data_IF_871351467021
#
_entry.id   IF_871351467021
#
_cell.length_a   1.000
_cell.length_b   1.000
_cell.length_c   1.000
_cell.angle_alpha   90.00
_cell.angle_beta   90.00
_cell.angle_gamma   90.00
#
_symmetry.space_group_name_H-M   'P 1'
#
loop_
_entity.id
_entity.type
_entity.pdbx_description
1 polymer ?
#
# COMPACT_ATOMS: atom_id res chain seq x y z
N UNK A 1 -14.39 0.74 -21.16
CA UNK A 1 -13.74 2.12 -22.10
C UNK A 1 -12.88 2.78 -21.43
N UNK A 2 -11.51 3.43 -22.04
CA UNK A 2 -10.33 3.34 -21.53
C UNK A 2 -10.51 5.29 -21.33
N UNK A 3 -9.93 5.98 -20.50
CA UNK A 3 -10.05 7.28 -20.00
C UNK A 3 -8.57 7.71 -19.54
N UNK A 4 -7.90 8.29 -19.99
CA UNK A 4 -6.22 9.04 -19.66
C UNK A 4 -6.25 9.42 -18.57
N UNK A 5 -5.91 8.61 -17.37
CA UNK A 5 -5.59 9.53 -16.92
C UNK A 5 -4.55 10.77 -16.07
N UNK A 6 -3.75 10.91 -16.82
CA UNK A 6 -3.40 12.74 -16.97
C UNK A 6 -4.13 13.91 -16.89
N UNK A 7 -5.77 13.65 -17.57
CA UNK A 7 -5.95 14.71 -17.76
C UNK A 7 -6.57 15.24 -16.55
N UNK A 8 -7.29 13.86 -15.49
CA UNK A 8 -7.81 13.93 -14.39
C UNK A 8 -6.51 14.87 -13.42
N UNK A 9 -5.45 14.65 -13.04
CA UNK A 9 -4.34 14.75 -12.67
C UNK A 9 -4.08 16.06 -12.78
N UNK A 10 -3.83 16.62 -14.07
CA UNK A 10 -3.53 17.92 -13.99
C UNK A 10 -4.59 19.18 -13.42
N UNK A 11 -5.84 18.84 -14.10
CA UNK A 11 -7.18 19.52 -13.47
C UNK A 11 -6.80 19.42 -11.71
N UNK A 12 -6.67 18.59 -11.16
CA UNK A 12 -6.64 18.87 -9.53
C UNK A 12 -5.51 18.87 -8.82
N UNK A 13 -3.69 19.73 -10.12
CA UNK A 13 -2.80 20.03 -9.50
C UNK A 13 -2.81 21.45 -9.73
N UNK A 14 -4.12 22.23 -10.40
CA UNK A 14 -4.31 23.90 -10.43
C UNK A 14 -5.30 23.75 -9.11
N UNK A 15 -5.70 23.39 -7.98
CA UNK A 15 -6.54 23.45 -6.79
C UNK A 15 -5.78 23.28 -5.57
N UNK A 16 -4.20 22.93 -5.59
CA UNK A 16 -3.50 23.10 -4.68
C UNK A 16 -3.73 24.13 -4.19
N UNK A 17 -3.55 24.69 -2.96
CA UNK A 17 -3.31 25.69 -2.33
C UNK A 17 -1.78 26.42 -2.01
N UNK A 18 -1.67 27.38 -2.63
CA UNK A 18 -0.37 28.24 -1.45
C UNK A 18 -0.70 28.07 -0.27
N UNK A 19 -0.65 27.30 0.22
CA UNK A 19 -0.75 27.38 1.80
C UNK A 19 0.32 28.07 3.18
N UNK A 20 0.83 29.11 3.48
CA UNK A 20 1.31 29.31 3.74
C UNK A 20 1.57 28.94 5.35
N UNK A 21 2.26 28.06 5.52
CA UNK A 21 2.89 27.09 6.63
C UNK A 21 2.96 27.36 7.97
N UNK A 22 2.14 27.35 8.44
CA UNK A 22 2.37 27.97 10.12
C UNK A 22 2.82 26.47 10.58
N UNK A 23 4.37 26.81 11.35
CA UNK A 23 4.88 25.57 12.13
C UNK A 23 4.07 25.24 13.85
N UNK A 24 3.25 24.09 13.78
CA UNK A 24 2.93 23.79 14.25
C UNK A 24 3.65 22.89 15.31
N UNK A 25 3.81 23.20 16.49
CA UNK A 25 3.96 22.15 17.77
C UNK A 25 2.83 21.15 17.80
N UNK A 26 3.06 19.94 18.57
CA UNK A 26 1.85 19.18 18.93
C UNK A 26 0.76 20.04 19.35
N UNK A 27 0.68 20.50 19.30
CA UNK A 27 -0.58 21.23 19.49
C UNK A 27 -1.99 20.24 20.97
N UNK A 28 -1.45 20.09 22.01
CA UNK A 28 -2.34 19.65 22.93
C UNK A 28 -4.31 19.97 22.84
N UNK A 29 -4.43 20.90 21.46
CA UNK A 29 -5.68 21.10 21.14
C UNK A 29 -5.74 21.37 20.00
N UNK A 30 -5.25 20.40 19.14
CA UNK A 30 -5.91 19.53 17.66
C UNK A 30 -7.37 18.49 18.13
N UNK A 31 -8.29 19.22 17.77
CA UNK A 31 -9.47 18.71 17.79
C UNK A 31 -9.57 17.35 16.81
N UNK A 32 -9.36 16.22 17.14
CA UNK A 32 -8.94 15.21 17.11
C UNK A 32 -9.81 14.56 15.47
N UNK A 33 -9.43 15.03 14.55
CA UNK A 33 -9.95 14.61 13.50
C UNK A 33 -10.25 13.65 12.66
N UNK A 34 -11.61 13.79 12.66
CA UNK A 34 -12.20 12.90 12.64
C UNK A 34 -12.14 11.99 11.33
N UNK A 35 -12.24 10.76 11.04
CA UNK A 35 -12.07 9.86 10.13
C UNK A 35 -13.13 9.93 9.04
N UNK A 36 -13.25 9.82 7.74
CA UNK A 36 -13.99 9.77 6.28
C UNK A 36 -15.37 9.09 6.69
N UNK A 37 -14.78 7.98 7.29
CA UNK A 37 -16.14 6.40 7.15
C UNK A 37 -16.87 6.52 8.49
N UNK A 38 -16.45 7.41 9.77
CA UNK A 38 -17.38 7.23 10.83
C UNK A 38 -16.75 8.01 11.81
N UNK A 39 -17.49 8.23 12.86
CA UNK A 39 -17.12 9.03 13.93
C UNK A 39 -16.12 8.75 14.94
N UNK A 40 -15.07 8.59 14.70
CA UNK A 40 -13.60 7.85 15.09
C UNK A 40 -12.79 8.79 14.75
N UNK A 41 -11.62 8.72 15.33
CA UNK A 41 -9.91 9.51 15.00
C UNK A 41 -10.16 9.64 13.53
N UNK A 42 -9.53 10.31 12.72
CA UNK A 42 -8.88 9.80 11.18
C UNK A 42 -7.65 9.14 11.69
N UNK A 43 -6.53 8.96 12.67
CA UNK A 43 -5.65 8.48 13.04
C UNK A 43 -5.91 6.86 12.64
N UNK A 44 -6.74 6.50 12.82
CA UNK A 44 -7.43 4.92 12.70
C UNK A 44 -7.45 4.60 10.86
N UNK A 45 -7.89 5.63 9.90
CA UNK A 45 -7.63 5.32 8.81
C UNK A 45 -6.33 5.04 8.04
N UNK A 46 -6.55 3.67 7.05
CA UNK A 46 -4.97 3.76 6.27
C UNK A 46 -5.34 3.48 5.13
N UNK A 47 -5.11 3.21 4.20
CA UNK A 47 -5.57 3.42 2.78
C UNK A 47 -6.89 2.53 2.73
N UNK A 48 -7.45 3.03 1.73
CA UNK A 48 -9.07 2.67 0.83
C UNK A 48 -9.62 2.75 2.22
N UNK A 49 -10.64 1.76 2.75
CA UNK A 49 -11.20 1.86 4.30
C UNK A 49 -10.47 1.30 5.36
N UNK A 50 -9.05 0.53 5.27
CA UNK A 50 -8.60 0.35 6.08
C UNK A 50 -8.17 0.59 7.64
N UNK A 51 -8.21 -0.14 8.32
CA UNK A 51 -7.86 0.88 9.73
C UNK A 51 -6.43 -0.12 10.24
N UNK A 52 -5.65 1.29 10.78
CA UNK A 52 -4.40 0.92 11.54
C UNK A 52 -4.50 1.72 13.38
N UNK A 53 -3.60 1.45 14.08
CA UNK A 53 -4.32 1.72 15.68
C UNK A 53 -4.39 2.96 15.20
N UNK A 54 -5.31 3.55 16.65
CA UNK A 54 -5.48 5.00 16.89
C UNK A 54 -4.80 5.85 17.53
N UNK A 55 -3.66 5.42 18.08
CA UNK A 55 -2.40 6.09 18.15
C UNK A 55 -1.37 6.40 17.23
N UNK A 56 -1.49 5.98 15.92
CA UNK A 56 -0.63 6.03 15.02
C UNK A 56 -0.73 7.66 14.35
N UNK A 57 0.47 8.49 14.66
CA UNK A 57 0.83 10.04 14.23
C UNK A 57 0.20 9.69 12.78
N UNK A 58 -0.60 11.29 12.54
CA UNK A 58 -0.93 11.34 11.63
C UNK A 58 0.16 12.45 11.24
N UNK A 59 0.78 12.50 9.77
CA UNK A 59 1.14 13.41 9.35
C UNK A 59 0.86 14.12 8.39
N UNK A 60 1.35 15.06 7.62
CA UNK A 60 0.90 15.69 6.57
C UNK A 60 0.69 17.47 6.64
N UNK A 61 0.47 18.00 5.49
CA UNK A 61 -0.43 19.79 5.46
C UNK A 61 -2.47 19.68 6.08
N UNK A 62 -2.38 20.56 6.69
CA UNK A 62 -3.46 20.60 7.10
C UNK A 62 -4.15 21.61 7.05
N UNK A 63 -5.63 21.93 6.50
CA UNK A 63 -6.57 23.05 6.31
C UNK A 63 -7.47 23.07 6.28
N UNK A 64 -8.47 24.36 6.79
CA UNK A 64 -9.50 24.65 6.76
C UNK A 64 -9.87 25.34 5.80
N UNK A 65 -10.91 24.95 4.79
CA UNK A 65 -11.72 25.80 4.07
C UNK A 65 -13.12 25.89 4.00
N UNK A 66 -13.89 26.49 4.97
CA UNK A 66 -14.98 27.08 5.06
C UNK A 66 -15.72 25.49 6.22
N UNK A 67 -16.37 24.80 5.20
CA UNK A 67 -16.72 23.47 5.95
C UNK A 67 -16.05 22.42 5.71
N UNK A 68 -15.17 22.41 4.39
CA UNK A 68 -14.01 21.74 4.05
C UNK A 68 -12.76 21.51 5.28
N UNK A 69 -12.59 20.36 5.46
CA UNK A 69 -11.17 19.80 5.61
C UNK A 69 -10.01 19.19 4.97
N UNK A 70 -8.97 19.63 4.68
CA UNK A 70 -8.14 19.37 3.69
C UNK A 70 -7.08 18.70 4.31
N UNK A 71 -6.46 17.77 3.62
CA UNK A 71 -4.94 17.01 4.31
C UNK A 71 -4.27 16.69 2.85
N UNK A 72 -3.13 16.85 2.72
CA UNK A 72 -2.30 16.80 2.10
C UNK A 72 -0.67 15.93 2.64
N UNK A 73 -0.92 14.63 2.08
CA UNK A 73 0.73 13.89 2.69
C UNK A 73 1.28 13.10 1.25
N UNK A 74 2.98 12.72 1.39
CA UNK A 74 3.20 12.34 0.84
C UNK A 74 4.36 11.72 0.65
N UNK A 75 4.97 11.25 -0.02
CA UNK A 75 6.59 11.04 -0.37
C UNK A 75 7.31 10.28 -1.36
N UNK A 76 8.25 10.97 -1.68
CA UNK A 76 9.29 10.27 -2.86
C UNK A 76 10.50 10.06 -2.39
N UNK A 77 10.86 8.73 -2.89
CA UNK A 77 12.14 8.38 -3.15
C UNK A 77 13.17 8.42 -4.27
N UNK A 78 14.48 9.24 -4.33
CA UNK A 78 14.78 8.26 -5.42
C UNK A 78 15.93 7.55 -5.01
N UNK A 79 16.46 6.68 -5.89
CA UNK A 79 16.73 5.16 -5.08
C UNK A 79 17.82 4.34 -6.33
N UNK A 80 18.61 4.53 -5.70
CA UNK A 80 19.86 3.54 -6.17
C UNK A 80 19.70 1.96 -5.71
N UNK A 81 19.21 1.23 -6.42
CA UNK A 81 18.97 -0.09 -6.43
C UNK A 81 19.77 -1.26 -7.57
N UNK A 82 20.69 -1.76 -6.20
CA UNK A 82 21.94 -2.87 -6.26
C UNK A 82 21.12 -4.03 -6.10
N UNK A 83 20.14 -5.19 -6.71
CA UNK A 83 19.90 -6.90 -6.70
C UNK A 83 21.46 -7.26 -7.16
N UNK A 84 21.68 -7.86 -6.05
CA UNK A 84 22.85 -9.21 -6.16
C UNK A 84 22.86 -10.38 -7.19
N UNK A 85 23.66 -11.32 -7.03
CA UNK A 85 23.24 -12.86 -7.92
C UNK A 85 23.56 -12.66 -9.38
N UNK A 86 23.60 -14.20 -9.74
CA UNK A 86 23.18 -14.25 -11.27
C UNK A 86 22.67 -13.51 -11.97
N UNK A 87 21.07 -13.26 -11.48
CA UNK A 87 19.75 -12.69 -11.64
C UNK A 87 19.85 -11.47 -11.33
N UNK A 88 20.12 -10.68 -10.47
CA UNK A 88 20.67 -9.33 -9.94
C UNK A 88 20.48 -8.34 -11.43
N UNK A 89 20.31 -7.38 -10.94
CA UNK A 89 20.22 -6.08 -11.89
C UNK A 89 20.21 -4.74 -11.14
N UNK A 90 21.38 -3.76 -12.01
CA UNK A 90 21.21 -2.56 -10.98
C UNK A 90 20.77 -1.11 -11.86
N UNK A 91 19.43 -0.35 -10.79
CA UNK A 91 18.80 0.71 -11.74
C UNK A 91 18.67 1.88 -10.46
N UNK A 92 18.97 3.00 -11.14
CA UNK A 92 18.22 3.84 -10.77
C UNK A 92 16.67 4.18 -10.80
N UNK A 93 15.76 4.72 -9.75
CA UNK A 93 14.21 4.85 -10.06
C UNK A 93 13.99 5.60 -8.77
N UNK A 94 12.75 6.08 -9.21
CA UNK A 94 11.81 7.06 -8.33
C UNK A 94 10.81 6.32 -7.89
N UNK A 95 10.53 6.14 -6.47
CA UNK A 95 9.19 5.80 -6.44
C UNK A 95 8.20 6.96 -5.56
N UNK A 96 7.26 7.06 -5.41
CA UNK A 96 6.66 8.33 -4.72
C UNK A 96 4.86 7.96 -4.78
N UNK A 97 4.12 8.58 -3.80
CA UNK A 97 2.45 8.52 -3.53
C UNK A 97 2.51 9.71 -3.24
N UNK A 98 1.44 10.88 -3.71
CA UNK A 98 0.98 11.80 -3.11
C UNK A 98 -0.40 12.09 -3.33
N UNK A 99 -0.85 11.77 -1.82
CA UNK A 99 -1.98 12.19 -1.55
C UNK A 99 -3.08 13.15 -1.05
N UNK A 100 -3.77 13.16 -1.67
CA UNK A 100 -5.30 14.87 -1.17
C UNK A 100 -6.37 13.82 -0.79
N UNK A 101 -6.40 14.01 0.73
CA UNK A 101 -7.89 14.10 1.29
C UNK A 101 -8.25 15.38 1.46
N UNK A 102 -10.05 15.27 1.27
CA UNK A 102 -11.00 16.20 1.72
C UNK A 102 -12.44 15.73 2.17
N UNK A 103 -12.46 16.34 3.95
CA UNK A 103 -14.27 15.94 4.24
C UNK A 103 -14.67 17.06 4.51
N UNK A 104 -16.03 16.89 4.74
CA UNK A 104 -16.85 18.44 4.97
C UNK A 104 -17.83 17.44 5.89
N UNK A 105 -18.04 17.93 7.13
CA UNK A 105 -19.00 17.03 7.96
C UNK A 105 -20.94 18.21 7.49
N UNK A 106 -21.25 17.05 7.93
CA UNK A 106 -22.78 17.42 7.73
C UNK A 106 -23.31 17.39 9.43
N UNK A 107 -24.45 17.66 9.28
CA UNK A 107 -25.12 17.45 10.55
C UNK A 107 -25.64 16.33 10.95
N UNK A 108 -25.28 14.48 10.24
CA UNK A 108 -25.43 13.49 11.01
C UNK A 108 -24.67 12.66 10.28
N UNK A 109 -23.87 13.17 8.85
CA UNK A 109 -23.14 12.22 7.79
C UNK A 109 -21.85 13.11 7.87
N UNK A 110 -20.56 12.40 6.76
CA UNK A 110 -19.79 13.02 6.13
C UNK A 110 -19.67 12.96 5.02
N UNK A 111 -18.87 13.86 3.56
CA UNK A 111 -18.88 13.06 2.71
C UNK A 111 -16.96 13.47 3.13
N UNK A 112 -16.39 12.34 2.25
CA UNK A 112 -14.99 12.28 1.95
C UNK A 112 -14.65 11.98 0.46
N UNK A 113 -13.61 13.10 0.21
CA UNK A 113 -13.14 12.50 -0.96
C UNK A 113 -11.29 12.07 -0.67
N UNK A 114 -11.02 11.06 -1.84
CA UNK A 114 -9.74 10.95 -1.36
C UNK A 114 -9.25 10.83 -3.28
N UNK A 115 -7.79 11.14 -3.43
CA UNK A 115 -7.44 11.39 -4.57
C UNK A 115 -5.59 10.68 -4.30
N UNK A 116 -4.99 9.97 -5.10
CA UNK A 116 -3.82 9.44 -4.56
C UNK A 116 -3.00 9.71 -6.23
N UNK A 117 -1.68 9.86 -6.33
CA UNK A 117 -1.00 9.85 -7.28
C UNK A 117 0.05 9.50 -6.80
N UNK A 118 1.10 8.61 -8.16
CA UNK A 118 2.15 8.51 -8.01
C UNK A 118 2.92 8.68 -9.92
N UNK A 119 4.32 9.08 -9.29
CA UNK A 119 4.98 9.06 -10.76
C UNK A 119 5.90 8.09 -10.94
N UNK A 120 5.74 6.73 -10.35
CA UNK A 120 6.22 5.33 -10.74
C UNK A 120 6.18 5.06 -11.82
N UNK A 121 4.95 5.61 -13.06
CA UNK A 121 5.47 5.27 -14.49
C UNK A 121 5.91 5.53 -15.16
N UNK A 122 7.21 7.21 -14.85
CA UNK A 122 8.12 7.53 -15.33
C UNK A 122 9.24 6.17 -15.02
N UNK A 123 9.45 5.92 -14.97
CA UNK A 123 10.48 4.20 -14.57
C UNK A 123 10.43 3.55 -15.94
N UNK A 124 9.36 3.33 -16.31
CA UNK A 124 8.75 2.47 -17.69
C UNK A 124 8.12 0.95 -16.74
N UNK A 125 7.38 0.45 -18.23
CA UNK A 125 6.15 -0.64 -17.54
C UNK A 125 6.73 -1.72 -16.99
N UNK A 126 8.64 -1.98 -17.03
CA UNK A 126 8.88 -3.30 -16.56
C UNK A 126 9.56 -3.05 -15.30
N UNK A 127 8.78 -1.69 -14.47
CA UNK A 127 9.47 -1.03 -13.36
C UNK A 127 10.74 -1.05 -12.31
N UNK A 128 11.01 -1.80 -11.43
CA UNK A 128 12.56 -1.85 -10.88
C UNK A 128 13.16 -3.40 -10.31
N UNK A 129 14.14 -3.49 -10.26
CA UNK A 129 14.57 -5.08 -10.14
C UNK A 129 14.70 -5.32 -8.73
N UNK A 130 13.95 -6.69 -8.72
CA UNK A 130 13.55 -6.62 -7.22
C UNK A 130 13.42 -8.55 -7.20
N UNK A 131 14.83 -8.94 -6.89
CA UNK A 131 14.92 -10.35 -7.03
C UNK A 131 13.40 -11.06 -6.17
N UNK A 132 13.32 -12.02 -6.63
CA UNK A 132 12.38 -13.02 -6.48
C UNK A 132 10.92 -12.41 -6.04
N UNK A 133 10.62 -11.35 -6.65
CA UNK A 133 9.09 -10.37 -7.07
C UNK A 133 9.20 -11.31 -8.29
N UNK A 134 7.84 -11.20 -8.55
CA UNK A 134 7.15 -11.81 -9.93
C UNK A 134 5.44 -10.99 -9.78
N UNK A 135 4.75 -11.58 -11.02
CA UNK A 135 3.33 -10.78 -11.19
C UNK A 135 3.55 -9.74 -12.53
N UNK A 136 2.19 -9.90 -13.04
CA UNK A 136 1.95 -9.09 -14.14
C UNK A 136 2.71 -9.01 -15.31
N UNK A 137 3.15 -7.88 -16.23
CA UNK A 137 3.46 -8.06 -17.13
C UNK A 137 3.68 -6.25 -17.47
N UNK A 138 5.08 -5.94 -18.20
CA UNK A 138 5.55 -5.18 -18.68
C UNK A 138 5.31 -5.08 -20.59
N UNK A 139 4.64 -5.92 -21.10
CA UNK A 139 4.34 -6.08 -22.35
C UNK A 139 2.67 -6.60 -22.88
N UNK A 140 2.64 -7.23 -21.95
CA UNK A 140 1.21 -7.90 -22.05
C UNK A 140 1.10 -8.82 -22.75
N UNK A 141 2.46 -10.07 -22.43
CA UNK A 141 2.85 -11.15 -23.48
C UNK A 141 3.97 -12.00 -22.23
N UNK A 142 4.86 -11.50 -21.61
CA UNK A 142 6.19 -12.11 -21.36
C UNK A 142 5.48 -11.82 -19.34
N UNK A 143 5.77 -12.70 -18.26
CA UNK A 143 5.30 -12.38 -17.35
C UNK A 143 6.68 -11.34 -16.64
N UNK A 144 6.91 -10.82 -15.94
CA UNK A 144 7.73 -10.03 -14.81
C UNK A 144 8.63 -10.99 -14.24
N UNK A 145 9.76 -11.26 -13.95
CA UNK A 145 10.35 -12.26 -12.97
C UNK A 145 11.22 -11.16 -12.38
N UNK A 146 11.84 -11.31 -10.92
CA UNK A 146 12.98 -10.80 -10.43
C UNK A 146 13.05 -9.14 -10.49
N UNK A 147 11.25 -8.47 -10.84
CA UNK A 147 10.70 -7.17 -11.21
C UNK A 147 9.87 -7.08 -10.47
N UNK A 148 9.61 -5.54 -10.14
CA UNK A 148 8.44 -5.63 -8.99
C UNK A 148 7.76 -3.99 -10.12
N UNK A 149 6.46 -4.02 -10.71
CA UNK A 149 5.61 -3.41 -11.17
C UNK A 149 5.43 -2.04 -10.91
N UNK A 150 5.57 -0.98 -12.01
CA UNK A 150 5.17 0.31 -11.09
C UNK A 150 3.99 0.62 -11.06
N UNK A 151 3.39 1.58 -10.08
CA UNK A 151 2.53 1.88 -9.60
C UNK A 151 1.65 2.66 -10.88
N UNK A 152 0.38 2.97 -10.83
CA UNK A 152 -0.32 3.48 -12.40
C UNK A 152 -0.63 5.01 -11.57
N UNK A 153 -0.56 6.45 -12.44
CA UNK A 153 -0.34 7.47 -12.50
C UNK A 153 -1.24 7.85 -11.39
N UNK A 154 -2.52 7.36 -11.51
CA UNK A 154 -3.87 7.36 -10.42
C UNK A 154 -4.07 6.48 -9.77
N UNK A 155 -3.47 6.46 -8.37
CA UNK A 155 -3.75 5.26 -7.70
C UNK A 155 -4.76 5.27 -6.58
N UNK A 156 -5.59 6.10 -6.47
CA UNK A 156 -7.04 6.71 -6.27
C UNK A 156 -7.96 7.86 -6.31
N UNK A 157 -8.62 7.60 -6.64
CA UNK A 157 -9.94 8.44 -7.08
C UNK A 157 -11.07 8.14 -6.33
N UNK A 158 -11.04 8.05 -5.21
CA UNK A 158 -12.80 7.93 -4.45
C UNK A 158 -13.76 9.50 -3.52
N UNK A 159 -14.72 8.56 -3.01
CA UNK A 159 -15.59 9.60 -2.41
C UNK A 159 -16.12 8.69 -1.63
N UNK A 160 -16.70 9.03 -0.30
CA UNK A 160 -17.21 8.65 0.64
C UNK A 160 -18.38 9.11 1.26
N UNK A 161 -19.33 8.41 1.62
CA UNK A 161 -20.54 8.73 2.47
C UNK A 161 -21.05 8.06 3.76
N UNK A 162 -20.54 8.82 4.97
CA UNK A 162 -20.97 8.35 6.26
C UNK A 162 -21.89 8.99 6.78
N UNK A 163 -22.71 8.05 7.18
CA UNK A 163 -24.11 8.30 8.13
C UNK A 163 -23.85 8.42 9.60
N UNK A 164 -23.46 8.88 10.69
CA UNK A 164 -23.49 8.48 11.95
C UNK A 164 -24.94 8.70 12.77
N UNK A 165 -25.07 6.95 12.70
CA UNK A 165 -26.35 6.50 13.63
C UNK A 165 -26.37 6.79 15.41
N UNK A 166 -25.74 6.95 15.54
CA UNK A 166 -25.46 6.90 16.79
C UNK A 166 -23.82 7.45 17.37
N UNK A 167 -23.54 8.22 18.45
CA UNK A 167 -22.16 8.47 18.67
C UNK A 167 -21.21 6.93 18.94
N UNK A 168 -20.43 6.73 18.53
CA UNK A 168 -19.21 5.76 17.47
C UNK A 168 -19.92 4.62 16.93
N UNK A 169 -20.82 5.29 15.64
CA UNK A 169 -21.78 3.57 15.34
C UNK A 169 -22.03 4.69 13.99
N UNK A 170 -21.38 3.98 12.94
CA UNK A 170 -22.08 4.84 11.78
C UNK A 170 -22.13 3.54 10.28
N UNK A 171 -22.75 4.31 9.43
CA UNK A 171 -22.92 2.84 7.75
C UNK A 171 -22.27 4.56 7.34
N UNK A 172 -21.19 3.46 6.18
CA UNK A 172 -20.36 4.03 5.12
C UNK A 172 -20.73 3.19 3.92
N UNK A 173 -20.62 4.21 2.86
CA UNK A 173 -20.55 3.69 1.19
C UNK A 173 -19.11 4.58 1.05
N UNK A 174 -18.14 3.56 0.34
CA UNK A 174 -16.77 3.95 -0.36
C UNK A 174 -17.32 3.60 -1.92
N UNK A 175 -16.97 4.28 -2.78
CA UNK A 175 -16.73 4.42 -4.09
C UNK A 175 -14.94 4.80 -5.13
N UNK A 176 -14.45 3.59 -5.45
CA UNK A 176 -13.49 4.44 -6.20
C UNK A 176 -13.42 4.11 -7.44
N UNK A 177 -12.55 5.01 -8.22
CA UNK A 177 -12.18 4.72 -9.74
C UNK A 177 -10.68 5.03 -10.02
N UNK A 178 -9.77 4.70 -10.24
CA UNK A 178 -9.10 3.69 -9.02
C UNK A 178 -9.78 3.76 -7.64
N UNK A 179 -9.59 2.52 -6.78
CA UNK A 179 -10.09 2.47 -5.45
C UNK A 179 -9.34 0.95 -4.82
N UNK A 180 -9.78 1.05 -3.37
CA UNK A 180 -9.43 -0.51 -2.60
C UNK A 180 -10.17 -0.93 -2.03
N UNK A 181 -10.58 -1.76 -2.87
CA UNK A 181 -11.54 -3.21 -1.98
C UNK A 181 -11.27 -3.45 -0.32
N UNK A 182 -12.36 -3.89 0.41
CA UNK A 182 -12.06 -4.26 1.79
C UNK A 182 -11.61 -5.77 1.65
N UNK A 183 -10.62 -5.86 1.32
CA UNK A 183 -9.78 -6.75 1.41
C UNK A 183 -7.70 -6.78 1.43
N UNK A 184 -7.52 -7.43 2.68
CA UNK A 184 -6.04 -7.24 3.32
C UNK A 184 -6.05 -6.10 4.22
N UNK A 185 -4.81 -5.84 4.78
CA UNK A 185 -4.15 -4.90 5.37
C UNK A 185 -4.55 -3.65 4.70
N UNK A 186 -3.74 -2.41 5.71
CA UNK A 186 -3.52 -1.00 4.56
C UNK A 186 -2.57 -1.33 3.61
N UNK A 187 -2.87 -1.03 2.16
CA UNK A 187 -1.66 -0.69 1.91
C UNK A 187 0.63 -0.60 2.27
N UNK A 188 1.06 -1.20 1.43
CA UNK A 188 2.29 -1.00 2.58
C UNK A 188 2.99 0.35 2.44
N UNK A 189 2.42 1.10 1.75
CA UNK A 189 2.66 2.44 1.75
C UNK A 189 2.32 3.35 2.69
N UNK A 190 1.31 2.91 2.96
CA UNK A 190 0.58 3.54 4.30
C UNK A 190 0.49 2.80 5.57
N UNK A 191 0.79 2.05 5.53
CA UNK A 191 1.40 1.22 6.66
C UNK A 191 2.74 2.03 7.50
N UNK A 192 2.66 2.49 8.48
CA UNK A 192 3.40 3.35 9.40
C UNK A 192 4.92 2.14 9.42
N UNK A 193 4.42 0.64 9.77
CA UNK A 193 5.83 -0.10 10.09
C UNK A 193 6.72 -0.69 8.73
N UNK A 194 5.62 0.02 7.27
CA UNK A 194 6.08 -0.95 6.11
C UNK A 194 6.26 0.09 5.29
N UNK A 195 6.32 1.89 5.57
CA UNK A 195 6.49 3.23 4.29
C UNK A 195 7.68 3.28 4.28
N UNK A 196 8.74 2.81 5.37
CA UNK A 196 9.83 3.30 5.09
C UNK A 196 11.47 2.49 4.36
N UNK A 197 10.25 1.59 3.80
CA UNK A 197 11.26 1.00 2.76
C UNK A 197 10.96 1.07 1.27
N UNK A 198 11.59 1.55 0.42
CA UNK A 198 11.77 1.68 -0.94
C UNK A 198 10.61 1.14 -1.60
N UNK A 199 11.15 -0.27 -1.74
CA UNK A 199 10.75 -1.21 -2.51
C UNK A 199 9.37 -2.05 -1.86
N UNK A 200 8.32 -2.51 -2.77
CA UNK A 200 7.15 -3.58 -2.52
C UNK A 200 7.62 -4.75 -1.45
N UNK A 201 6.96 -5.49 -0.88
CA UNK A 201 6.90 -6.84 0.45
C UNK A 201 6.98 -7.91 -1.03
N UNK A 202 7.64 -8.95 -1.20
CA UNK A 202 7.55 -10.03 -1.68
C UNK A 202 6.26 -10.61 -1.39
N UNK A 203 5.94 -10.23 -0.64
CA UNK A 203 4.24 -10.69 0.18
C UNK A 203 3.14 -9.49 -0.31
N UNK A 204 3.35 -8.75 -1.37
CA UNK A 204 2.25 -7.60 -1.95
C UNK A 204 0.99 -8.36 -2.53
N UNK A 205 1.60 -9.30 -3.27
CA UNK A 205 0.38 -10.11 -4.03
C UNK A 205 -0.33 -11.34 -3.27
N UNK A 206 -0.24 -11.54 -2.04
CA UNK A 206 -1.29 -11.92 -1.16
C UNK A 206 -1.89 -11.09 0.26
N UNK A 207 -1.66 -9.76 0.29
CA UNK A 207 -2.01 -9.00 1.14
C UNK A 207 -2.69 -7.82 0.59
N UNK A 208 -1.92 -6.97 -0.46
CA UNK A 208 -2.51 -5.81 -0.46
C UNK A 208 -2.64 -5.14 -2.17
N UNK A 209 -1.94 -6.40 -2.93
CA UNK A 209 -1.94 -5.86 -4.37
C UNK A 209 -3.20 -5.25 -4.89
N UNK A 210 -4.47 -5.39 -4.58
CA UNK A 210 -5.98 -5.02 -4.74
C UNK A 210 -5.84 -3.67 -4.33
N UNK A 211 -4.82 -2.42 -3.78
CA UNK A 211 -4.76 -1.11 -3.13
C UNK A 211 -5.34 -0.77 -4.61
N UNK A 212 -4.62 -1.08 -5.56
CA UNK A 212 -5.37 -0.04 -6.81
C UNK A 212 -6.27 -1.07 -8.20
N UNK A 213 -7.60 -1.24 -7.77
CA UNK A 213 -8.78 -1.78 -8.78
C UNK A 213 -9.49 -0.60 -9.22
N UNK A 214 -9.59 -0.72 -10.60
CA UNK A 214 -10.19 0.32 -11.46
C UNK A 214 -11.69 0.04 -11.59
N UNK A 215 -12.30 0.18 -10.14
CA UNK A 215 -13.65 0.39 -10.43
C UNK A 215 -14.02 -0.45 -8.48
N UNK A 216 -14.47 0.53 -7.77
CA UNK A 216 -15.00 -0.50 -6.51
C UNK A 216 -15.65 0.04 -5.55
N UNK A 217 -16.99 -0.48 -5.18
CA UNK A 217 -17.38 -0.02 -4.14
C UNK A 217 -17.96 -0.83 -3.37
N UNK A 218 -17.72 -0.19 -2.05
CA UNK A 218 -17.76 -0.95 -0.66
C UNK A 218 -18.68 -0.43 0.22
N UNK A 219 -19.49 -0.84 1.52
CA UNK A 219 -20.37 -0.68 1.90
C UNK A 219 -19.82 -1.02 3.61
N UNK A 220 -19.67 -0.31 4.42
CA UNK A 220 -19.31 -1.13 5.96
C UNK A 220 -20.25 -0.12 6.76
N UNK A 221 -20.27 -1.03 8.18
CA UNK A 221 -20.77 -0.79 9.20
C UNK A 221 -20.03 -0.68 10.78
N UNK A 222 -19.68 0.44 10.91
CA UNK A 222 -18.51 0.91 12.09
C UNK A 222 -19.63 0.68 13.27
N UNK A 223 -19.37 0.22 14.80
CA UNK A 223 -19.71 0.15 15.78
C UNK A 223 -18.58 -0.06 16.55
N UNK A 224 -18.33 1.56 17.71
CA UNK A 224 -17.01 1.47 18.33
C UNK A 224 -15.49 0.86 17.55
N UNK A 225 -15.00 0.29 18.05
CA UNK A 225 -14.09 -0.38 17.92
C UNK A 225 -13.90 -1.72 16.74
N UNK A 226 -15.05 -1.97 16.59
CA UNK A 226 -15.25 -3.35 15.63
C UNK A 226 -15.85 -2.14 14.28
N UNK A 227 -15.67 -3.08 12.62
CA UNK A 227 -15.82 -2.75 11.38
C UNK A 227 -16.04 -3.84 10.68
N UNK A 228 -17.42 -3.99 9.67
CA UNK A 228 -17.76 -5.13 9.07
C UNK A 228 -17.59 -4.53 7.89
N UNK A 229 -17.14 -4.62 6.78
CA UNK A 229 -17.14 -4.34 5.66
C UNK A 229 -17.36 -5.32 4.71
N UNK A 230 -17.35 -4.93 3.10
CA UNK A 230 -18.07 -5.89 1.63
C UNK A 230 -18.19 -4.95 0.46
N UNK A 231 -16.93 -5.48 -0.15
CA UNK A 231 -16.97 -4.92 -1.54
C UNK A 231 -17.44 -5.36 -2.79
N UNK A 232 -17.77 -4.87 -3.46
CA UNK A 232 -17.82 -5.65 -5.31
C UNK A 232 -16.80 -4.34 -5.84
N UNK A 233 -15.97 -5.50 -7.06
CA UNK A 233 -15.09 -4.95 -7.36
C UNK A 233 -14.61 -5.27 -8.33
N UNK A 234 -13.81 -4.34 -9.49
CA UNK A 234 -13.09 -5.40 -10.60
C UNK A 234 -11.61 -5.96 -10.24
N UNK A 235 -11.92 -7.54 -9.71
CA UNK A 235 -10.58 -7.95 -9.64
C UNK A 235 -9.38 -7.98 -10.32
N UNK A 236 -9.36 -7.76 -11.68
CA UNK A 236 -8.43 -7.28 -12.38
C UNK A 236 -7.23 -6.40 -12.00
N UNK A 237 -5.78 -6.92 -11.98
CA UNK A 237 -4.41 -6.00 -11.45
C UNK A 237 -4.47 -4.98 -12.79
N UNK A 238 -4.13 -3.88 -12.77
CA UNK A 238 -3.91 -2.84 -14.08
C UNK A 238 -2.94 -3.68 -15.15
N UNK A 239 -3.15 -2.77 -16.20
CA UNK A 239 -2.41 -3.68 -17.22
C UNK A 239 -1.11 -3.00 -17.04
N UNK A 240 -0.41 -2.90 -18.19
CA UNK A 240 0.91 -2.25 -18.64
C UNK A 240 0.89 -0.72 -18.65
N UNK A 241 -0.33 -0.60 -19.17
CA UNK A 241 -0.53 0.86 -19.24
C UNK A 241 -0.99 2.05 -18.47
N UNK A 242 0.06 2.25 -17.55
CA UNK A 242 0.15 3.09 -16.24
C UNK A 242 -0.82 3.90 -16.15
N UNK A 243 -0.85 5.10 -17.64
CA UNK A 243 -1.54 6.32 -17.39
C UNK A 243 -3.18 6.26 -17.86
N UNK A 244 -4.08 4.73 -17.81
CA UNK A 244 -4.79 5.27 -18.38
C UNK A 244 -5.80 4.60 -17.33
N UNK A 245 -7.44 4.49 -17.32
CA UNK A 245 -8.27 3.98 -16.25
C UNK A 245 -9.30 2.87 -16.91
N UNK A 246 -9.05 1.44 -16.68
CA UNK A 246 -9.52 0.31 -16.72
C UNK A 246 -10.98 0.01 -16.56
N UNK A 247 -11.40 0.86 -17.19
CA UNK A 247 -13.42 0.22 -16.64
C UNK A 247 -14.08 -1.03 -16.78
N UNK A 248 -14.25 -1.56 -16.30
CA UNK A 248 -14.49 -3.05 -16.18
C UNK A 248 -16.00 -3.33 -15.42
N UNK A 249 -16.63 -4.58 -15.66
CA UNK A 249 -17.33 -4.80 -14.71
C UNK A 249 -16.97 -5.61 -13.03
N UNK A 250 -17.36 -5.18 -12.32
CA UNK A 250 -17.44 -5.53 -10.78
C UNK A 250 -17.65 -6.67 -10.71
N UNK A 251 -17.03 -7.59 -11.29
CA UNK A 251 -16.73 -9.49 -10.96
C UNK A 251 -16.30 -10.24 -9.95
N UNK A 252 -15.59 -9.29 -8.82
CA UNK A 252 -15.11 -10.00 -8.01
C UNK A 252 -15.82 -9.37 -6.31
N UNK A 253 -15.47 -9.84 -5.01
CA UNK A 253 -15.93 -9.70 -4.46
C UNK A 253 -15.29 -9.82 -2.83
N UNK A 254 -15.15 -9.17 -1.73
CA UNK A 254 -14.33 -8.97 -0.23
C UNK A 254 -15.49 -8.93 0.38
N UNK A 255 -14.82 -9.46 1.48
CA UNK A 255 -15.12 -9.20 3.26
C UNK A 255 -14.10 -8.66 3.72
N UNK A 256 -14.41 -7.69 4.76
CA UNK A 256 -13.10 -7.46 6.05
C UNK A 256 -13.84 -7.32 7.07
N UNK A 257 -13.38 -7.93 8.28
CA UNK A 257 -13.50 -7.47 9.97
C UNK A 257 -12.63 -6.46 9.81
N UNK A 258 -12.60 -5.66 10.79
CA UNK A 258 -11.67 -4.76 11.14
C UNK A 258 -11.91 -4.57 13.22
N UNK A 259 -10.83 -4.76 13.62
CA UNK A 259 -10.90 -4.63 15.72
C UNK A 259 -9.90 -4.00 16.22
N UNK A 260 -10.22 -2.97 16.78
CA UNK A 260 -9.03 -1.58 17.08
C UNK A 260 -9.36 -2.31 18.94
N UNK A 261 -9.17 -3.23 19.37
CA UNK A 261 -9.16 -3.49 21.23
C UNK A 261 -9.00 -2.78 21.93
N UNK A 262 -7.28 -1.65 21.70
CA UNK A 262 -7.02 -0.57 22.23
C UNK A 262 -6.85 0.09 21.24
N UNK A 263 -6.44 1.46 21.79
CA UNK A 263 -5.67 2.67 20.75
C UNK A 263 -4.61 2.21 20.16
N UNK A 264 -3.73 1.34 20.77
CA UNK A 264 -2.44 0.66 20.03
C UNK A 264 -2.49 -0.67 19.61
N UNK A 265 -3.61 -1.01 19.23
CA UNK A 265 -4.01 -2.20 18.30
C UNK A 265 -4.73 -2.17 17.34
N UNK A 266 -4.34 -2.48 16.36
CA UNK A 266 -5.43 -2.62 15.08
C UNK A 266 -5.04 -4.68 14.69
N UNK A 267 -6.25 -4.81 14.31
CA UNK A 267 -6.50 -6.48 13.98
C UNK A 267 -7.67 -6.15 12.82
N UNK A 268 -7.08 -7.38 11.70
CA UNK A 268 -7.97 -7.76 10.83
C UNK A 268 -8.05 -8.84 9.92
N UNK A 269 -9.06 -9.47 9.63
CA UNK A 269 -9.20 -10.85 8.72
C UNK A 269 -10.20 -10.33 7.57
N UNK A 270 -9.60 -11.04 6.53
CA UNK A 270 -10.43 -10.54 5.15
C UNK A 270 -10.55 -11.67 4.47
N UNK A 271 -11.41 -11.78 3.62
CA UNK A 271 -11.84 -13.05 2.53
C UNK A 271 -12.27 -12.51 1.43
N UNK A 272 -11.55 -12.77 0.20
CA UNK A 272 -12.25 -12.24 -1.40
C UNK A 272 -12.21 -13.28 -2.49
N UNK A 273 -12.49 -13.24 -3.26
CA UNK A 273 -12.42 -13.83 -4.55
C UNK A 273 -12.66 -12.95 -5.64
N UNK A 274 -11.45 -13.08 -6.56
CA UNK A 274 -11.13 -12.09 -7.56
C UNK A 274 -11.18 -13.10 -8.93
N UNK A 275 -12.00 -12.34 -9.78
CA UNK A 275 -12.31 -13.49 -10.64
C UNK A 275 -11.12 -13.76 -11.65
N UNK A 276 -10.59 -12.87 -11.97
CA UNK A 276 -9.10 -12.77 -13.38
C UNK A 276 -8.13 -12.01 -12.83
N UNK A 277 -7.02 -12.29 -11.69
CA UNK A 277 -6.44 -11.61 -11.34
C UNK A 277 -5.10 -10.24 -12.41
N UNK A 278 -4.85 -11.89 -12.73
CA UNK A 278 -3.77 -11.93 -13.72
C UNK A 278 -3.65 -11.95 -15.36
N UNK A 279 -3.43 -10.62 -16.08
CA UNK A 279 -3.26 -10.63 -17.13
C UNK A 279 -3.08 -11.71 -18.53
N UNK A 280 -2.19 -12.61 -17.62
CA UNK A 280 -1.27 -13.73 -17.84
C UNK A 280 -2.03 -15.09 -17.89
N UNK A 281 -3.15 -14.88 -17.19
CA UNK A 281 -3.97 -16.06 -16.42
C UNK A 281 -4.80 -16.19 -16.71
N UNK A 282 -5.96 -15.55 -17.72
CA UNK A 282 -7.14 -14.74 -18.09
C UNK A 282 -7.87 -16.31 -17.48
N UNK A 283 -9.23 -15.97 -16.88
CA UNK A 283 -10.09 -16.89 -16.72
C UNK A 283 -9.74 -17.59 -14.90
N UNK A 284 -8.56 -17.81 -14.34
CA UNK A 284 -8.12 -18.87 -13.72
C UNK A 284 -8.93 -17.27 -11.92
N UNK A 285 -9.43 -18.10 -11.45
CA UNK A 285 -10.48 -16.93 -10.19
C UNK A 285 -9.24 -17.50 -9.03
N UNK A 286 -9.15 -16.48 -8.14
CA UNK A 286 -8.39 -16.33 -6.76
C UNK A 286 -9.03 -15.76 -5.58
N UNK A 287 -9.49 -17.26 -4.96
CA UNK A 287 -9.50 -16.82 -3.63
C UNK A 287 -8.65 -16.43 -2.80
N UNK A 288 -8.71 -14.93 -2.12
CA UNK A 288 -7.17 -14.67 -1.08
C UNK A 288 -7.98 -14.72 0.25
N UNK A 289 -6.95 -14.98 1.16
CA UNK A 289 -7.77 -14.53 2.82
C UNK A 289 -6.36 -14.61 3.46
N UNK A 290 -6.63 -12.89 4.14
CA UNK A 290 -5.70 -12.36 4.75
C UNK A 290 -6.10 -12.18 6.57
N UNK A 291 -5.09 -12.44 7.17
CA UNK A 291 -5.19 -11.48 8.36
C UNK A 291 -3.87 -11.00 8.95
N UNK A 292 -4.00 -10.06 9.73
CA UNK A 292 -3.04 -8.43 10.36
C UNK A 292 -3.07 -8.31 11.65
N UNK A 293 -2.29 -8.29 12.24
CA UNK A 293 -2.17 -7.47 13.65
C UNK A 293 -0.67 -6.51 13.55
N UNK A 294 -1.37 -5.28 14.03
CA UNK A 294 -0.38 -4.11 13.61
C UNK A 294 -0.49 -3.25 15.23
N UNK A 295 0.40 -3.12 16.07
CA UNK A 295 0.92 -2.55 16.93
C UNK A 295 1.84 -1.71 17.17
N UNK A 296 1.38 -0.42 17.64
CA UNK A 296 1.97 1.01 17.57
C UNK A 296 2.01 1.25 19.30
N UNK A 297 3.26 1.74 19.68
CA UNK A 297 3.90 2.20 20.82
C UNK A 297 4.19 3.28 20.98
N UNK A 298 3.84 4.63 22.03
CA UNK A 298 4.20 5.28 22.18
C UNK A 298 6.18 5.23 22.34
N UNK A 299 6.81 4.71 22.37
CA UNK A 299 8.49 4.47 22.07
C UNK A 299 9.20 5.75 21.45
N UNK A 300 9.85 6.17 21.98
CA UNK A 300 10.76 7.25 21.63
C UNK A 300 9.72 8.43 21.08
N UNK A 301 9.36 8.40 19.82
CA UNK A 301 8.90 9.54 18.99
C UNK A 301 7.38 7.88 18.51
N UNK A 302 8.23 6.79 18.14
CA UNK A 302 6.99 6.10 17.82
C UNK A 302 7.42 4.64 17.47
N UNK A 303 7.00 3.70 17.52
CA UNK A 303 7.61 2.05 17.31
C UNK A 303 5.99 1.72 16.82
N UNK A 304 6.27 1.32 15.23
CA UNK A 304 5.21 0.49 14.69
C UNK A 304 5.40 -1.44 14.71
N UNK A 305 4.93 -2.31 14.66
CA UNK A 305 4.90 -3.49 14.20
C UNK A 305 4.02 -3.60 13.94
N UNK A 306 3.83 -4.86 12.25
CA UNK A 306 2.85 -5.62 11.92
C UNK A 306 3.32 -6.60 11.35
N UNK A 307 2.77 -8.09 11.96
CA UNK A 307 2.26 -9.11 11.66
C UNK A 307 1.17 -9.09 10.54
N UNK A 308 1.62 -9.67 9.72
CA UNK A 308 0.84 -10.28 8.48
C UNK A 308 0.59 -11.42 7.53
N UNK A 309 0.06 -12.34 7.49
CA UNK A 309 -0.77 -13.70 6.63
C UNK A 309 -1.48 -13.21 5.36
N UNK A 310 -1.28 -14.05 4.14
CA UNK A 310 -2.03 -13.92 3.36
C UNK A 310 -2.01 -15.38 2.63
N UNK A 311 -3.01 -15.89 1.97
CA UNK A 311 -3.55 -17.10 1.32
C UNK A 311 -4.10 -16.34 0.15
N UNK A 312 -3.31 -17.18 -1.22
CA UNK A 312 -3.76 -17.13 -2.51
C UNK A 312 -4.25 -18.79 -2.61
N UNK A 313 -5.62 -18.88 -3.21
CA UNK A 313 -5.98 -20.41 -3.64
C UNK A 313 -6.62 -19.93 -4.89
N UNK A 314 -5.85 -20.45 -5.73
CA UNK A 314 -6.39 -20.57 -7.43
C UNK A 314 -7.09 -21.26 -7.73
N UNK A 315 -8.79 -21.18 -8.60
CA UNK A 315 -9.04 -22.18 -9.17
C UNK A 315 -8.57 -22.95 -10.01
N UNK A 316 -7.24 -22.93 -10.23
CA UNK A 316 -6.51 -23.85 -10.96
C UNK A 316 -4.90 -23.73 -10.59
N UNK A 317 -4.09 -24.79 -9.80
CA UNK A 317 -2.61 -24.95 -9.30
C UNK A 317 -2.97 -25.11 -8.17
N UNK A 318 -1.91 -25.01 -7.33
CA UNK A 318 -1.39 -25.40 -6.14
C UNK A 318 -1.91 -23.67 -5.35
N UNK A 319 -1.91 -23.69 -3.92
CA UNK A 319 -2.60 -22.72 -2.98
C UNK A 319 -0.85 -22.21 -2.36
N UNK A 320 -0.62 -20.93 -2.56
CA UNK A 320 0.41 -20.01 -2.43
C UNK A 320 -0.22 -19.61 -0.50
N UNK A 321 1.39 -19.00 -0.16
CA UNK A 321 1.10 -18.61 1.38
C UNK A 321 2.15 -17.40 1.45
N UNK A 322 1.65 -16.42 2.39
CA UNK A 322 2.48 -15.01 2.55
C UNK A 322 2.58 -15.09 4.07
N UNK A 323 4.01 -14.75 4.54
CA UNK A 323 4.40 -14.48 6.14
C UNK A 323 4.76 -12.90 5.99
N UNK A 324 4.39 -12.11 6.53
CA UNK A 324 5.42 -10.71 6.72
C UNK A 324 5.40 -9.95 8.31
N UNK A 325 6.13 -9.83 8.51
CA UNK A 325 6.45 -9.12 9.83
C UNK A 325 7.37 -8.10 9.76
N UNK A 326 6.77 -6.66 9.66
CA UNK A 326 7.45 -5.29 9.52
C UNK A 326 7.57 -4.90 10.62
N UNK A 327 8.54 -3.99 10.77
CA UNK A 327 8.78 -2.65 11.71
C UNK A 327 9.33 -1.94 11.51
N UNK A 328 9.20 -0.68 12.10
CA UNK A 328 9.79 0.62 12.05
C UNK A 328 9.88 1.37 13.58
N UNK A 329 10.94 1.80 13.95
CA UNK A 329 11.30 2.73 14.77
C UNK A 329 11.81 4.19 14.75
N UNK A 330 11.24 4.87 14.72
CA UNK A 330 11.30 6.20 14.82
C UNK A 330 12.37 7.01 16.26
N UNK A 331 13.33 7.43 16.46
CA UNK A 331 14.02 7.76 17.00
C UNK A 331 14.62 9.49 17.30
N UNK A 332 14.06 10.23 18.24
CA UNK A 332 14.80 11.65 17.92
C UNK A 332 14.59 12.36 16.88
N UNK A 333 13.10 12.64 16.41
CA UNK A 333 12.49 13.05 15.23
C UNK A 333 13.91 12.72 13.77
N UNK A 334 14.81 12.36 13.84
CA UNK A 334 16.06 12.49 12.47
C UNK A 334 16.60 10.93 12.33
N UNK A 335 15.79 9.70 13.30
CA UNK A 335 16.66 8.40 12.89
C UNK A 335 15.30 7.55 13.05
N UNK A 336 15.44 7.14 11.49
CA UNK A 336 14.27 5.74 11.56
C UNK A 336 15.35 4.44 11.11
N UNK A 337 14.77 3.36 11.57
CA UNK A 337 15.30 1.92 11.79
C UNK A 337 13.68 1.54 11.39
N UNK A 338 14.33 0.53 10.65
CA UNK A 338 13.19 0.21 9.77
C UNK A 338 13.79 -1.76 9.39
N UNK A 339 12.81 -2.60 9.29
CA UNK A 339 13.31 -4.17 8.28
C UNK A 339 11.72 -4.72 8.53
N UNK A 340 12.11 -5.62 7.03
CA UNK A 340 10.67 -6.46 7.01
C UNK A 340 11.17 -7.84 7.10
N UNK A 341 10.81 -9.03 7.36
CA UNK A 341 11.06 -10.10 7.39
C UNK A 341 9.79 -11.04 6.67
N UNK A 342 10.06 -11.41 5.23
CA UNK A 342 9.05 -12.32 4.52
C UNK A 342 9.68 -13.65 4.39
N UNK A 343 8.66 -14.51 4.37
CA UNK A 343 8.28 -15.96 3.95
C UNK A 343 6.95 -16.56 3.18
N UNK A 344 7.35 -16.22 1.94
CA UNK A 344 6.63 -16.07 0.11
C UNK A 344 6.93 -17.26 -0.40
N UNK A 345 5.70 -18.41 -0.56
CA UNK A 345 5.59 -19.60 -1.92
C UNK A 345 5.72 -18.79 -3.26
N UNK A 346 6.48 -18.77 -4.00
CA UNK A 346 6.39 -18.42 -5.13
C UNK A 346 6.32 -20.10 -6.31
N UNK A 347 5.67 -19.56 -7.08
CA UNK A 347 5.78 -20.54 -8.65
C UNK A 347 6.17 -19.82 -9.82
N UNK A 348 6.08 -18.83 -10.09
CA UNK A 348 6.52 -17.52 -10.92
C UNK A 348 7.58 -17.48 -11.81
N UNK A 349 8.95 -18.14 -10.87
CA UNK A 349 10.43 -17.67 -11.21
C UNK A 349 11.38 -18.57 -12.46
N UNK A 350 10.33 -19.13 -13.61
CA UNK A 350 11.27 -19.31 -14.37
C UNK A 350 9.69 -19.69 -15.36
N UNK A 351 10.36 -19.41 -16.74
CA UNK A 351 9.78 -18.75 -17.89
C UNK A 351 8.72 -20.33 -18.05
N UNK A 352 8.28 -20.02 -19.39
CA UNK A 352 7.82 -21.69 -19.81
C UNK A 352 9.06 -22.50 -20.51
N UNK A 353 9.11 -23.40 -20.55
CA UNK A 353 10.02 -24.28 -21.23
C UNK A 353 11.58 -24.56 -20.30
N UNK A 354 11.65 -23.91 -19.01
CA UNK A 354 12.60 -23.92 -18.15
C UNK A 354 12.39 -25.39 -17.48
N UNK A 355 13.41 -26.01 -16.81
CA UNK A 355 13.20 -27.12 -15.96
C UNK A 355 12.48 -26.65 -14.82
N UNK A 356 12.56 -25.69 -13.94
CA UNK A 356 12.23 -25.57 -12.72
C UNK A 356 10.36 -24.70 -13.19
N UNK A 357 10.27 -24.77 -14.18
CA UNK A 357 8.71 -23.91 -14.31
C UNK A 357 7.67 -24.11 -14.23
N UNK A 358 6.40 -23.44 -12.96
CA UNK A 358 5.94 -23.96 -12.71
C UNK A 358 5.66 -24.33 -11.21
N UNK A 359 7.16 -25.02 -10.53
CA UNK A 359 7.54 -25.32 -9.39
C UNK A 359 7.39 -24.70 -8.25
N UNK A 360 6.52 -24.69 -6.94
CA UNK A 360 6.92 -24.22 -5.84
C UNK A 360 7.78 -24.22 -4.99
N UNK A 361 8.37 -22.67 -4.56
CA UNK A 361 9.54 -22.98 -3.94
C UNK A 361 9.44 -21.78 -2.32
N UNK A 362 9.63 -21.92 -1.52
CA UNK A 362 9.53 -21.18 -0.19
C UNK A 362 11.18 -20.28 -0.52
N UNK A 363 10.71 -18.98 -0.32
CA UNK A 363 11.45 -17.65 -0.31
C UNK A 363 11.55 -16.89 0.99
N UNK A 364 12.62 -16.74 1.63
CA UNK A 364 12.85 -16.08 2.78
C UNK A 364 13.38 -14.63 2.60
N UNK A 365 12.97 -13.74 3.22
CA UNK A 365 14.04 -12.30 2.67
C UNK A 365 14.22 -11.71 3.74
N UNK A 366 14.92 -11.32 4.34
CA UNK A 366 15.49 -10.21 5.66
C UNK A 366 15.84 -8.83 4.75
N UNK A 367 15.26 -8.13 5.24
CA UNK A 367 15.64 -6.53 4.60
C UNK A 367 15.72 -5.31 6.13
N UNK A 368 17.20 -4.99 6.61
CA UNK A 368 17.20 -4.22 7.42
C UNK A 368 17.55 -2.45 6.74
N UNK A 369 17.06 -1.71 7.17
CA UNK A 369 17.31 0.16 7.06
C UNK A 369 17.69 0.69 8.16
N UNK A 370 18.03 1.67 7.46
CA UNK A 370 17.91 3.26 8.18
C UNK A 370 17.77 4.29 7.35
N UNK A 371 17.22 5.41 8.40
CA UNK A 371 16.98 6.45 7.98
C UNK A 371 17.58 8.00 8.27
N UNK A 372 18.04 8.51 8.27
CA UNK A 372 18.42 9.76 8.97
C UNK A 372 18.26 11.17 7.93
N UNK A 373 16.73 11.57 8.61
CA UNK A 373 16.05 13.07 8.17
C UNK A 373 17.42 14.30 8.68
N UNK A 374 17.86 14.76 7.88
CA UNK A 374 19.40 15.74 8.03
C UNK A 374 18.83 17.34 7.94
N UNK A 375 17.59 17.48 7.27
CA UNK A 375 16.73 18.71 7.03
C UNK A 375 15.42 18.66 6.65
N UNK A 376 14.73 19.91 7.27
CA UNK A 376 13.23 20.19 7.66
C UNK A 376 12.78 21.20 7.14
N UNK A 377 12.28 21.31 5.34
CA UNK A 377 11.89 22.51 4.61
C UNK A 377 10.27 22.43 5.14
N UNK A 378 10.00 23.65 5.86
CA UNK A 378 8.85 23.87 6.28
C UNK A 378 8.33 22.49 6.68
N UNK A 379 6.83 22.20 6.32
CA UNK A 379 6.96 20.43 6.54
C UNK A 379 7.10 19.34 5.10
N UNK A 380 8.06 19.93 4.90
CA UNK A 380 8.90 18.98 4.43
C UNK A 380 9.94 18.62 4.65
N UNK A 381 10.46 17.39 5.59
CA UNK A 381 10.69 16.43 6.17
C UNK A 381 12.25 15.90 4.45
N UNK A 382 13.25 16.19 4.99
CA UNK A 382 14.88 15.16 3.80
C UNK A 382 15.31 14.61 4.43
N UNK A 383 15.30 13.21 4.33
CA UNK A 383 16.29 11.99 4.56
C UNK A 383 16.96 11.67 3.46
N UNK A 384 18.66 10.88 4.24
CA UNK A 384 18.94 9.57 3.34
C UNK A 384 19.06 8.79 4.13
N UNK A 385 18.74 7.29 3.26
CA UNK A 385 18.57 6.14 3.64
C UNK A 385 19.43 5.31 3.20
N UNK A 386 19.20 3.97 3.68
CA UNK A 386 19.76 2.62 3.19
C UNK A 386 19.40 1.53 3.84
N UNK A 387 19.03 0.28 2.89
CA UNK A 387 18.37 -0.86 3.14
C UNK A 387 19.35 -2.08 2.65
N UNK A 388 19.57 -2.87 3.47
CA UNK A 388 20.22 -3.95 2.94
C UNK A 388 19.34 -5.14 3.08
N UNK A 389 19.51 -5.91 1.87
CA UNK A 389 18.56 -7.46 2.21
C UNK A 389 19.04 -8.66 1.66
N UNK A 390 19.05 -10.38 2.29
CA UNK A 390 19.62 -10.79 2.15
C UNK A 390 18.54 -12.06 1.76
N UNK A 391 18.66 -13.25 1.80
CA UNK A 391 17.58 -14.05 1.11
C UNK A 391 17.95 -16.06 1.35
N UNK A 392 17.08 -16.62 2.22
CA UNK A 392 17.20 -17.73 2.28
C UNK A 392 16.20 -18.45 0.91
N UNK A 393 16.89 -19.71 0.02
CA UNK A 393 15.60 -20.12 -0.68
C UNK A 393 16.09 -21.61 -0.51
N UNK A 394 15.52 -22.45 -1.27
CA UNK A 394 16.22 -24.25 -1.44
C UNK A 394 16.99 -24.27 -2.70
N UNK A 395 18.65 -24.89 -2.67
CA UNK A 395 19.97 -24.93 -3.07
C UNK A 395 19.47 -25.28 -4.58
N UNK A 396 18.73 -25.67 -4.80
CA UNK A 396 18.58 -26.32 -6.29
C UNK A 396 17.87 -24.69 -6.91
N UNK A 397 17.72 -23.52 -6.36
CA UNK A 397 18.00 -22.02 -7.34
C UNK A 397 19.55 -21.61 -7.35
N UNK A 398 20.30 -22.01 -6.68
CA UNK A 398 21.86 -21.82 -6.32
C UNK A 398 22.61 -21.46 -8.06
N UNK A 399 21.65 -22.27 -8.99
CA UNK A 399 21.99 -21.79 -9.94
C UNK A 399 21.83 -20.53 -10.79
N UNK A 400 20.49 -20.45 -10.71
CA UNK A 400 19.59 -19.06 -10.68
C UNK A 400 20.20 -18.01 -10.15
N UNK A 401 20.48 -18.03 -9.03
CA UNK A 401 20.31 -16.66 -7.89
C UNK A 401 21.93 -16.37 -6.87
N UNK A 402 22.59 -17.51 -7.14
CA UNK A 402 23.88 -17.76 -6.37
C UNK A 402 23.56 -18.61 -5.21
N UNK A 403 24.97 -18.39 -4.48
CA UNK A 403 24.97 -19.16 -3.07
C UNK A 403 24.21 -18.13 -1.52
N UNK A 404 24.32 -16.54 -1.87
CA UNK A 404 23.55 -15.91 -1.01
C UNK A 404 24.33 -14.57 -1.66
N UNK A 405 23.04 -14.41 -2.47
CA UNK A 405 22.65 -12.68 -3.17
C UNK A 405 22.52 -12.37 -2.26
N UNK A 406 23.05 -10.78 -1.86
CA UNK A 406 22.72 -9.90 -1.42
C UNK A 406 22.38 -8.58 -1.85
N UNK A 407 21.47 -8.09 -1.69
CA UNK A 407 20.72 -6.66 -2.49
C UNK A 407 20.92 -5.38 -1.37
N UNK A 408 20.88 -3.79 -2.22
CA UNK A 408 21.05 -2.81 -1.16
C UNK A 408 20.08 -1.96 -1.77
N UNK A 409 20.06 -1.12 -1.00
CA UNK A 409 19.69 0.29 -1.74
C UNK A 409 20.22 1.54 -0.91
N UNK A 410 20.23 2.62 -1.69
CA UNK A 410 20.47 3.96 -1.19
C UNK A 410 19.98 5.21 -1.47
N UNK A 411 19.00 5.71 -1.21
CA UNK A 411 17.82 6.61 -1.75
C UNK A 411 18.08 8.24 -0.33
N UNK A 412 17.74 9.00 -1.58
CA UNK A 412 16.74 10.48 -0.87
C UNK A 412 15.94 10.57 -0.87
N UNK A 413 15.21 10.64 0.29
CA UNK A 413 13.84 11.02 0.33
C UNK A 413 13.40 12.42 0.86
N UNK A 414 11.93 12.92 0.32
CA UNK A 414 11.04 13.96 0.69
C UNK A 414 9.71 13.55 1.17
N UNK A 415 9.41 13.76 2.44
CA UNK A 415 8.67 13.01 2.98
C UNK A 415 7.73 14.47 3.58
N UNK A 416 6.26 14.78 3.48
CA UNK A 416 5.12 15.30 3.91
C UNK A 416 4.17 14.69 4.90
#
# INVERSE_FOLDING_TARGET
MRVRAATVVCALAALAPAAAAQPSEPDAGALAMMGLEGPYSMSREGSGTSWQPDSTPISGLHAMRGAWMTMVHGQADLVYDHQGGPRGATQSVSSSMLMLMARRELEHAALGVHVMASTDPLMGASGYPLLFQTGETANGRDPLIDRQHPHDLLMEAAATYSLNLRPQTSLFVYAGLPGEPALGPSAFMHRLSGMNEPEAPLSHHWLDSTHICFGVVTGGYTWRQLRLEASGFNGREPDQRRYDIELRSLDSYAARLSYNPTRDWSLQGSFGRLASPEQLQPGVAVRRSTASASYNAPLALWWQTTLAWGRNAPSSGPSSNAWLLESALKLRHAHTLFGRLERVTKDELFLPGAALYGRSFTINKLSLGYIFDFARLGALDLGLGGLVSTYSYPAILSAAYGTRPTSFMVFVRARL
#
